data_IF_542083820020
#
_entry.id   IF_542083820020
#
_cell.length_a   1.000
_cell.length_b   1.000
_cell.length_c   1.000
_cell.angle_alpha   90.00
_cell.angle_beta   90.00
_cell.angle_gamma   90.00
#
_symmetry.space_group_name_H-M   'P 1'
#
loop_
_entity.id
_entity.type
_entity.pdbx_description
1 polymer ?
#
# COMPACT_ATOMS: atom_id res chain seq x y z
N UNK A 1 15.34 17.38 -7.62
CA UNK A 1 16.22 17.19 -6.57
C UNK A 1 15.98 15.88 -6.98
N UNK A 2 17.15 15.47 -7.18
CA UNK A 2 18.01 13.75 -7.51
C UNK A 2 17.79 12.95 -6.05
N UNK A 3 16.99 12.31 -5.55
CA UNK A 3 17.40 11.46 -4.78
C UNK A 3 17.88 10.06 -5.15
N UNK A 4 19.34 9.97 -4.87
CA UNK A 4 20.24 9.21 -5.28
C UNK A 4 19.74 8.05 -4.62
N UNK A 5 19.29 7.56 -3.84
CA UNK A 5 18.50 6.22 -3.37
C UNK A 5 17.20 5.45 -3.95
N UNK A 6 16.98 6.87 -5.13
CA UNK A 6 15.57 5.97 -6.22
C UNK A 6 16.56 5.24 -7.57
N UNK A 7 18.00 5.67 -7.50
CA UNK A 7 18.73 5.09 -8.64
C UNK A 7 18.64 3.73 -8.54
N UNK A 8 18.50 2.99 -7.14
CA UNK A 8 18.87 1.66 -6.96
C UNK A 8 17.73 0.82 -7.70
N UNK A 9 16.83 1.55 -8.31
CA UNK A 9 15.16 0.90 -8.65
C UNK A 9 15.52 1.14 -10.11
N UNK A 10 16.20 2.09 -10.78
CA UNK A 10 16.69 1.84 -11.91
C UNK A 10 17.34 1.13 -12.78
N UNK A 11 18.99 0.42 -11.83
CA UNK A 11 19.17 -0.83 -12.25
C UNK A 11 18.73 -1.86 -11.39
N UNK A 12 17.76 -2.26 -11.19
CA UNK A 12 16.70 -3.12 -11.18
C UNK A 12 16.23 -3.95 -12.53
N UNK A 13 17.01 -5.02 -12.85
CA UNK A 13 16.30 -5.97 -14.13
C UNK A 13 15.08 -6.43 -14.09
N UNK A 14 13.93 -5.41 -15.03
CA UNK A 14 12.88 -5.72 -15.03
C UNK A 14 12.60 -7.73 -14.43
N UNK A 15 12.82 -8.78 -14.91
CA UNK A 15 12.83 -9.93 -14.83
C UNK A 15 12.85 -10.17 -13.30
N UNK A 16 13.79 -9.58 -12.37
CA UNK A 16 14.31 -9.68 -11.15
C UNK A 16 12.86 -8.79 -10.63
N UNK A 17 12.36 -7.75 -11.09
CA UNK A 17 11.36 -6.90 -10.29
C UNK A 17 10.26 -7.97 -10.53
N UNK A 18 9.83 -8.69 -11.55
CA UNK A 18 8.77 -9.37 -11.57
C UNK A 18 8.95 -10.42 -10.67
N UNK A 19 10.07 -11.12 -10.87
CA UNK A 19 10.33 -12.02 -9.55
C UNK A 19 10.08 -11.86 -8.41
N UNK A 20 10.51 -10.18 -7.46
CA UNK A 20 10.27 -10.28 -6.05
C UNK A 20 8.83 -10.04 -5.78
N UNK A 21 8.02 -9.03 -6.98
CA UNK A 21 6.85 -9.07 -6.99
C UNK A 21 5.80 -8.88 -6.17
N UNK A 22 5.89 -10.86 -5.87
CA UNK A 22 5.44 -11.15 -4.85
C UNK A 22 5.25 -11.74 -3.43
N UNK A 23 6.84 -11.34 -3.27
CA UNK A 23 7.36 -11.78 -2.16
C UNK A 23 7.78 -10.01 -1.46
N UNK A 24 7.34 -9.82 -0.89
CA UNK A 24 7.37 -8.43 -0.07
C UNK A 24 8.60 -8.44 0.48
N UNK A 25 9.33 -9.53 1.43
CA UNK A 25 10.59 -9.50 1.81
C UNK A 25 11.69 -9.64 1.22
N UNK A 26 11.48 -10.36 -0.07
CA UNK A 26 12.38 -10.01 -1.34
C UNK A 26 12.30 -8.73 -1.88
N UNK A 27 11.09 -7.94 -2.22
CA UNK A 27 11.07 -6.74 -2.50
C UNK A 27 11.68 -5.74 -1.52
N UNK A 28 11.37 -5.73 -0.62
CA UNK A 28 11.76 -4.67 0.53
C UNK A 28 13.90 -5.33 0.79
N UNK A 29 14.18 -6.30 0.65
CA UNK A 29 15.82 -6.31 0.53
C UNK A 29 16.45 -6.17 -0.83
N UNK A 30 15.73 -6.24 -2.02
CA UNK A 30 16.20 -5.53 -3.38
C UNK A 30 16.36 -4.14 -3.55
N UNK A 31 15.85 -3.44 -2.27
CA UNK A 31 16.08 -1.59 -2.31
C UNK A 31 16.54 -1.43 -0.99
N UNK A 32 17.46 -2.18 -0.23
CA UNK A 32 18.21 -2.52 1.20
C UNK A 32 17.05 -2.04 2.36
N UNK A 33 15.97 -2.46 2.10
CA UNK A 33 15.05 -2.57 3.09
C UNK A 33 14.76 -3.68 3.89
N UNK A 34 14.03 -3.87 5.10
CA UNK A 34 13.79 -5.10 5.66
C UNK A 34 12.21 -4.70 6.44
N UNK A 35 11.93 -6.40 5.84
CA UNK A 35 10.41 -6.20 5.86
C UNK A 35 9.75 -6.16 7.00
N UNK A 36 9.02 -5.65 7.67
CA UNK A 36 8.38 -5.12 9.17
C UNK A 36 7.70 -5.02 9.35
N UNK A 37 6.62 -5.74 10.80
CA UNK A 37 5.51 -5.35 10.60
C UNK A 37 4.91 -4.76 12.03
N UNK A 38 3.86 -4.09 12.33
CA UNK A 38 3.50 -3.46 13.62
C UNK A 38 3.18 -4.25 14.32
N UNK A 39 2.50 -5.42 14.28
CA UNK A 39 2.03 -6.54 15.08
C UNK A 39 3.34 -7.36 15.88
N UNK A 40 4.40 -7.88 14.80
CA UNK A 40 5.11 -8.43 15.16
C UNK A 40 6.65 -8.18 15.69
N UNK A 41 7.08 -6.99 15.65
CA UNK A 41 8.26 -5.85 16.19
C UNK A 41 7.88 -5.26 16.85
N UNK A 42 8.50 -4.89 17.54
CA UNK A 42 8.57 -4.08 18.82
C UNK A 42 8.81 -2.63 18.32
N UNK A 43 7.91 -1.77 18.62
CA UNK A 43 8.03 -0.55 17.83
C UNK A 43 7.99 0.43 19.03
N UNK A 44 8.75 2.30 18.27
CA UNK A 44 8.06 2.71 19.30
C UNK A 44 7.17 3.82 19.29
N UNK A 45 6.15 3.94 20.24
CA UNK A 45 5.22 4.66 20.87
C UNK A 45 5.15 5.83 21.26
N UNK A 46 4.37 6.50 20.57
CA UNK A 46 4.23 7.85 20.50
C UNK A 46 3.38 8.58 21.84
N UNK A 47 3.41 9.07 22.41
CA UNK A 47 2.57 9.90 23.54
C UNK A 47 2.60 10.96 23.72
N UNK A 48 1.25 12.03 23.58
CA UNK A 48 0.85 12.97 23.60
C UNK A 48 1.21 14.05 24.62
N UNK A 49 1.82 14.61 25.14
CA UNK A 49 2.32 15.98 25.97
C UNK A 49 1.94 17.44 25.78
N UNK A 50 1.06 17.81 26.25
CA UNK A 50 0.41 18.89 25.94
C UNK A 50 0.12 19.07 24.53
N UNK A 51 0.83 20.14 23.61
CA UNK A 51 1.34 20.71 22.33
C UNK A 51 2.11 19.64 21.90
N UNK A 52 3.15 18.76 22.33
CA UNK A 52 4.19 18.18 21.98
C UNK A 52 4.14 16.49 22.17
N UNK A 53 4.72 16.38 21.09
CA UNK A 53 4.70 14.52 21.69
C UNK A 53 6.23 13.83 22.10
N UNK A 54 6.48 12.96 22.87
CA UNK A 54 7.44 12.35 23.20
C UNK A 54 7.50 10.81 23.13
N UNK A 55 8.76 10.29 22.31
CA UNK A 55 8.61 9.11 21.99
C UNK A 55 9.47 8.46 22.83
N UNK A 56 8.79 6.99 22.94
CA UNK A 56 9.00 5.98 24.05
C UNK A 56 9.41 4.47 23.53
N UNK A 57 10.40 3.71 23.56
CA UNK A 57 11.00 2.51 23.09
C UNK A 57 11.09 1.52 24.47
N UNK A 58 10.49 0.17 24.40
CA UNK A 58 10.76 -0.54 25.48
C UNK A 58 10.49 -0.18 26.44
N UNK A 59 9.58 1.35 26.81
CA UNK A 59 8.78 1.79 28.54
C UNK A 59 9.95 2.98 28.20
N UNK A 60 11.19 3.21 27.56
CA UNK A 60 12.19 4.14 28.08
C UNK A 60 11.95 5.01 27.39
N UNK A 61 12.12 6.61 27.72
CA UNK A 61 11.69 7.93 27.02
C UNK A 61 12.98 7.83 25.92
N UNK A 62 12.92 8.00 24.37
CA UNK A 62 14.02 8.43 23.55
C UNK A 62 14.24 10.17 24.26
N UNK A 63 15.45 9.96 24.20
CA UNK A 63 15.91 11.55 24.22
C UNK A 63 16.88 12.07 22.99
N UNK A 64 17.59 10.82 22.25
CA UNK A 64 18.24 11.28 21.08
C UNK A 64 17.26 12.29 20.43
N UNK A 65 18.24 12.84 19.59
CA UNK A 65 18.22 13.89 18.58
C UNK A 65 17.84 13.33 17.60
N UNK A 66 18.75 12.53 17.34
CA UNK A 66 19.43 12.29 15.41
C UNK A 66 17.46 11.46 15.46
N UNK A 67 17.46 10.27 16.48
CA UNK A 67 16.03 9.71 16.16
C UNK A 67 14.54 10.50 16.56
N UNK A 68 14.61 11.55 17.44
CA UNK A 68 13.54 12.13 17.57
C UNK A 68 13.13 12.97 15.66
N UNK A 69 14.27 13.47 15.34
CA UNK A 69 14.17 14.42 14.10
C UNK A 69 13.79 13.27 13.08
N UNK A 70 14.24 12.15 12.89
CA UNK A 70 14.28 10.74 11.86
C UNK A 70 12.67 10.77 12.19
N UNK A 71 12.04 10.61 13.35
CA UNK A 71 10.37 10.64 13.77
C UNK A 71 9.49 11.16 13.26
N UNK A 72 9.90 12.55 13.28
CA UNK A 72 9.33 14.10 12.94
C UNK A 72 9.28 14.08 11.63
N UNK A 73 10.42 13.36 11.11
CA UNK A 73 10.41 13.51 9.21
C UNK A 73 9.31 12.80 8.73
N UNK A 74 8.92 11.52 9.46
CA UNK A 74 7.37 10.54 9.14
C UNK A 74 6.39 11.45 9.23
N UNK A 75 6.41 13.14 9.27
CA UNK A 75 5.21 13.73 9.12
C UNK A 75 4.09 12.56 9.42
N UNK A 76 3.99 12.30 10.99
CA UNK A 76 2.86 11.39 11.21
C UNK A 76 1.74 12.58 11.52
N UNK A 77 0.36 12.43 11.17
CA UNK A 77 -0.58 13.22 11.52
C UNK A 77 -0.97 13.35 13.07
N UNK A 78 -1.01 14.26 13.55
CA UNK A 78 -1.08 14.65 14.64
C UNK A 78 -2.41 13.95 15.51
N UNK A 79 -3.74 13.79 14.66
CA UNK A 79 -5.13 13.11 14.68
C UNK A 79 -4.87 11.51 15.08
N UNK A 80 -3.67 11.18 14.57
CA UNK A 80 -3.39 9.52 14.40
C UNK A 80 -3.30 9.10 16.09
N UNK A 81 -4.23 8.34 16.26
CA UNK A 81 -4.33 7.28 17.76
C UNK A 81 -3.50 6.27 17.78
N UNK A 82 -3.03 5.25 18.74
CA UNK A 82 -2.42 3.88 19.08
C UNK A 82 -1.44 4.13 18.15
N UNK A 83 -1.07 5.39 17.83
CA UNK A 83 0.42 5.16 16.62
C UNK A 83 1.79 4.15 17.23
N UNK A 84 2.15 3.13 16.34
CA UNK A 84 2.94 2.56 16.34
C UNK A 84 4.23 3.39 14.89
N UNK A 85 5.43 3.45 15.48
CA UNK A 85 6.83 3.64 15.07
C UNK A 85 7.65 2.73 15.05
N UNK A 86 8.22 2.33 13.83
CA UNK A 86 9.16 1.56 13.59
C UNK A 86 10.68 1.97 14.18
N UNK A 87 11.40 0.87 14.71
CA UNK A 87 12.54 1.20 15.42
C UNK A 87 13.67 1.29 14.51
N UNK A 88 13.81 0.57 13.52
CA UNK A 88 14.30 0.44 12.25
C UNK A 88 14.36 1.97 10.87
N UNK A 89 15.10 2.71 10.97
CA UNK A 89 14.97 3.59 9.56
C UNK A 89 14.81 2.91 8.35
N UNK A 90 15.80 1.88 8.31
CA UNK A 90 15.47 1.02 6.88
C UNK A 90 14.02 0.15 6.79
N UNK A 91 13.18 0.09 7.45
CA UNK A 91 12.20 -0.82 7.74
C UNK A 91 11.30 -0.28 7.01
N UNK A 92 10.56 -1.00 5.91
CA UNK A 92 10.03 -0.57 4.75
C UNK A 92 8.48 0.22 5.14
N UNK A 93 8.43 -0.68 6.43
CA UNK A 93 6.84 -0.05 7.57
C UNK A 93 7.12 1.17 8.19
N UNK A 94 6.73 2.37 8.35
CA UNK A 94 7.75 3.08 9.06
C UNK A 94 6.36 4.05 10.37
N UNK A 95 5.64 3.72 10.10
CA UNK A 95 4.69 3.80 10.90
C UNK A 95 3.46 3.60 10.91
N UNK A 96 2.67 3.06 11.67
CA UNK A 96 1.25 2.88 11.85
C UNK A 96 0.47 3.64 12.54
N UNK A 97 -0.94 3.81 12.65
CA UNK A 97 -1.79 4.51 13.51
C UNK A 97 -3.36 4.58 13.21
N UNK A 98 -4.06 5.10 13.61
CA UNK A 98 -6.05 4.90 13.50
C UNK A 98 -6.04 6.45 13.18
N UNK A 99 -6.80 7.00 11.95
CA UNK A 99 -7.31 8.04 12.13
C UNK A 99 -8.64 8.26 12.77
N UNK A 100 -9.11 9.83 12.99
CA UNK A 100 -10.32 9.63 13.66
C UNK A 100 -11.55 9.21 12.91
N UNK A 101 -11.94 8.31 12.53
CA UNK A 101 -12.68 7.51 11.80
C UNK A 101 -12.30 6.27 12.14
N UNK A 102 -11.37 5.81 12.98
CA UNK A 102 -10.72 4.82 13.59
C UNK A 102 -10.16 3.52 12.48
N UNK A 103 -9.48 4.09 10.94
CA UNK A 103 -9.29 3.48 9.91
C UNK A 103 -7.88 3.30 10.11
N UNK A 104 -7.05 2.20 10.05
CA UNK A 104 -5.83 2.12 10.10
C UNK A 104 -5.23 2.87 9.01
N UNK A 105 -4.13 3.47 9.05
CA UNK A 105 -3.25 4.15 8.58
C UNK A 105 -1.48 3.79 8.60
N UNK A 106 -1.01 4.06 7.47
CA UNK A 106 0.37 3.32 7.29
C UNK A 106 1.17 4.15 6.39
N UNK A 107 2.60 4.77 7.29
CA UNK A 107 3.61 5.40 6.33
C UNK A 107 4.80 4.12 6.02
N UNK A 108 4.73 4.48 5.16
CA UNK A 108 6.32 3.62 4.23
C UNK A 108 7.16 4.54 4.08
N UNK A 109 8.82 3.87 4.02
CA UNK A 109 9.62 4.11 3.56
C UNK A 109 9.58 4.76 2.01
N UNK A 110 10.19 5.50 1.58
CA UNK A 110 10.19 6.42 0.37
C UNK A 110 10.47 5.45 -0.62
N UNK A 111 11.76 4.25 -0.58
CA UNK A 111 11.82 3.32 -1.51
C UNK A 111 11.37 2.20 -1.68
N UNK A 112 10.17 2.19 -0.59
CA UNK A 112 9.07 0.71 -0.82
C UNK A 112 7.96 1.63 -1.24
N UNK A 113 7.53 2.56 -1.50
CA UNK A 113 6.63 3.03 -2.34
C UNK A 113 7.10 3.09 -3.69
N UNK A 114 7.91 3.71 -3.89
CA UNK A 114 8.61 3.72 -5.06
C UNK A 114 9.14 3.07 -6.21
N UNK A 115 9.54 1.82 -5.53
CA UNK A 115 9.46 0.36 -5.95
C UNK A 115 8.51 -0.33 -6.13
N UNK A 116 7.16 -0.20 -4.82
CA UNK A 116 5.69 -0.47 -5.47
C UNK A 116 5.14 0.01 -6.40
N UNK A 117 5.25 1.60 -6.80
CA UNK A 117 4.66 2.25 -8.03
C UNK A 117 5.71 1.84 -9.06
N UNK A 118 7.03 1.80 -9.21
CA UNK A 118 7.37 1.05 -10.40
C UNK A 118 6.93 0.03 -11.06
N UNK A 119 6.40 -0.94 -10.40
CA UNK A 119 6.23 -2.51 -10.62
C UNK A 119 4.91 -2.35 -11.04
N UNK A 120 4.05 -1.27 -11.02
CA UNK A 120 2.80 -1.10 -11.77
C UNK A 120 2.66 -1.26 -12.86
N UNK A 121 3.64 -0.64 -13.86
CA UNK A 121 4.29 -0.70 -15.18
C UNK A 121 4.30 -2.16 -15.78
N UNK A 122 4.93 -2.76 -15.05
CA UNK A 122 5.07 -4.10 -15.84
C UNK A 122 3.91 -5.28 -15.52
N UNK A 123 3.09 -4.66 -14.07
CA UNK A 123 1.62 -5.46 -13.75
C UNK A 123 1.12 -5.01 -15.47
N UNK A 124 0.40 -3.70 -15.76
CA UNK A 124 -0.03 -3.00 -16.94
C UNK A 124 0.15 -4.18 -18.15
N UNK A 125 1.71 -4.06 -18.63
CA UNK A 125 2.15 -4.77 -19.79
C UNK A 125 1.57 -6.35 -19.44
N UNK A 126 1.52 -6.63 -19.08
CA UNK A 126 0.73 -8.48 -18.78
C UNK A 126 -0.37 -7.94 -18.87
N UNK A 127 -1.24 -7.22 -18.26
CA UNK A 127 -2.41 -7.10 -18.40
C UNK A 127 -3.00 -6.67 -19.62
N UNK A 128 -2.05 -5.71 -20.63
CA UNK A 128 -1.99 -5.29 -21.79
C UNK A 128 -2.29 -6.39 -22.65
N UNK A 129 -1.38 -7.24 -22.74
CA UNK A 129 -1.40 -9.24 -23.44
C UNK A 129 -2.62 -10.23 -22.97
N UNK A 130 -3.12 -9.69 -21.65
CA UNK A 130 -4.04 -10.64 -21.46
C UNK A 130 -5.22 -10.06 -22.09
N UNK A 131 -5.54 -8.56 -21.79
CA UNK A 131 -6.58 -7.86 -23.04
C UNK A 131 -7.23 -8.66 -23.92
N UNK A 132 -6.84 -9.20 -24.68
CA UNK A 132 -7.86 -9.61 -26.02
C UNK A 132 -8.14 -10.67 -26.01
N UNK A 133 -7.78 -11.52 -25.11
CA UNK A 133 -8.08 -13.02 -24.77
C UNK A 133 -9.26 -12.95 -23.69
N UNK A 134 -9.08 -11.76 -22.55
CA UNK A 134 -10.27 -11.06 -22.02
C UNK A 134 -11.45 -10.85 -22.72
N UNK A 135 -11.38 -9.99 -23.26
CA UNK A 135 -12.71 -9.35 -24.11
C UNK A 135 -13.21 -10.00 -24.93
N UNK A 136 -12.86 -11.36 -25.59
CA UNK A 136 -13.27 -12.74 -26.60
C UNK A 136 -13.85 -13.76 -25.29
N UNK A 137 -13.52 -13.64 -24.13
CA UNK A 137 -14.40 -14.57 -23.35
C UNK A 137 -15.73 -13.67 -22.96
N UNK A 138 -15.25 -12.24 -22.76
CA UNK A 138 -16.40 -11.59 -22.34
C UNK A 138 -17.62 -11.42 -23.28
N UNK A 139 -16.85 -11.31 -24.41
CA UNK A 139 -17.98 -11.00 -25.89
C UNK A 139 -19.14 -12.63 -25.69
N UNK A 140 -18.12 -13.80 -25.64
CA UNK A 140 -19.00 -15.27 -25.56
C UNK A 140 -19.55 -14.96 -24.56
N UNK A 141 -19.39 -14.87 -23.20
CA UNK A 141 -20.34 -14.53 -22.33
C UNK A 141 -21.36 -14.02 -22.37
N UNK A 142 -21.61 -13.15 -23.14
CA UNK A 142 -22.53 -11.88 -23.11
C UNK A 142 -23.61 -12.40 -24.15
N UNK A 143 -22.95 -13.14 -25.07
CA UNK A 143 -24.10 -13.78 -25.96
C UNK A 143 -24.86 -15.27 -25.15
N UNK A 144 -24.72 -15.46 -24.34
CA UNK A 144 -25.65 -16.78 -23.86
C UNK A 144 -26.47 -16.25 -23.83
N UNK A 145 -27.83 -16.95 -24.01
CA UNK A 145 -29.40 -16.63 -24.08
C UNK A 145 -29.61 -16.38 -22.83
N UNK A 146 -29.03 -17.12 -21.37
CA UNK A 146 -29.78 -17.07 -20.21
C UNK A 146 -29.30 -16.29 -19.41
N UNK A 147 -29.57 -15.42 -18.28
CA UNK A 147 -28.99 -14.57 -17.35
C UNK A 147 -28.13 -15.76 -16.33
N UNK A 148 -27.25 -16.42 -16.98
CA UNK A 148 -26.52 -17.36 -16.15
C UNK A 148 -24.96 -16.86 -15.26
N UNK A 149 -24.52 -17.22 -14.40
CA UNK A 149 -23.66 -16.58 -13.28
C UNK A 149 -22.70 -16.02 -14.52
N UNK A 150 -22.22 -16.83 -15.18
CA UNK A 150 -21.18 -16.02 -16.52
C UNK A 150 -21.55 -14.33 -17.24
N UNK A 151 -23.19 -14.80 -17.52
CA UNK A 151 -23.23 -14.03 -18.47
C UNK A 151 -23.32 -12.50 -17.39
N UNK A 152 -24.01 -12.58 -16.27
CA UNK A 152 -23.73 -11.81 -15.03
C UNK A 152 -22.50 -10.76 -14.89
N UNK A 153 -21.45 -12.13 -14.42
CA UNK A 153 -19.87 -11.45 -14.14
C UNK A 153 -19.69 -10.87 -15.88
N UNK A 154 -19.63 -11.29 -16.63
CA UNK A 154 -19.24 -10.41 -18.19
C UNK A 154 -19.62 -9.44 -18.16
N UNK A 155 -21.21 -8.99 -17.84
CA UNK A 155 -22.25 -7.67 -18.13
C UNK A 155 -20.86 -6.98 -16.93
N UNK A 156 -21.28 -7.61 -15.69
CA UNK A 156 -20.67 -7.01 -14.51
C UNK A 156 -19.02 -6.10 -15.27
N UNK A 157 -18.17 -7.02 -15.20
CA UNK A 157 -16.97 -6.71 -16.11
C UNK A 157 -16.74 -5.83 -17.13
N UNK A 158 -18.00 -6.01 -18.28
CA UNK A 158 -18.25 -4.75 -19.22
C UNK A 158 -18.45 -3.29 -19.00
N UNK A 159 -19.22 -3.55 -17.85
CA UNK A 159 -19.71 -2.13 -17.12
C UNK A 159 -18.56 -2.08 -16.86
N UNK A 160 -17.73 -2.53 -15.99
CA UNK A 160 -16.38 -1.82 -15.73
C UNK A 160 -15.78 -1.39 -15.95
N UNK A 161 -15.34 -1.79 -17.34
CA UNK A 161 -14.39 -1.31 -17.91
C UNK A 161 -15.07 -0.58 -19.38
N UNK A 162 -16.22 -0.15 -19.47
CA UNK A 162 -16.78 0.75 -20.40
C UNK A 162 -17.20 2.28 -19.31
N UNK A 163 -17.07 2.04 -18.52
CA UNK A 163 -17.46 3.37 -17.59
C UNK A 163 -16.38 3.71 -16.77
N UNK A 164 -15.40 2.90 -16.13
CA UNK A 164 -14.22 3.05 -15.28
C UNK A 164 -14.53 2.66 -13.23
N UNK A 165 -16.29 2.51 -13.61
CA UNK A 165 -17.01 2.61 -12.39
C UNK A 165 -15.91 1.25 -11.23
N UNK A 166 -16.03 1.74 -10.08
CA UNK A 166 -15.50 1.43 -9.05
C UNK A 166 -16.27 -0.32 -8.44
N UNK A 167 -15.49 -1.10 -8.18
CA UNK A 167 -16.59 -2.67 -7.52
C UNK A 167 -17.64 -1.97 -6.60
N UNK A 168 -17.38 -1.07 -5.67
CA UNK A 168 -18.42 -1.33 -4.49
C UNK A 168 -17.59 -1.28 -3.58
N UNK A 169 -18.27 -1.03 -2.59
CA UNK A 169 -18.08 -2.26 -0.92
C UNK A 169 -19.38 -1.73 -0.12
N UNK A 170 -20.02 -2.61 0.29
CA UNK A 170 -21.29 -2.94 1.51
C UNK A 170 -21.13 -2.06 2.23
N UNK A 171 -20.01 -2.08 3.21
CA UNK A 171 -18.99 -1.61 4.16
C UNK A 171 -19.02 -0.07 3.64
N UNK A 172 -18.98 0.26 2.84
CA UNK A 172 -18.47 1.94 2.25
C UNK A 172 -19.89 2.47 2.11
N UNK A 173 -20.82 1.58 1.22
CA UNK A 173 -21.98 2.23 1.21
C UNK A 173 -22.91 1.96 2.59
N UNK A 174 -23.00 1.92 3.68
CA UNK A 174 -23.50 1.23 4.70
C UNK A 174 -23.09 2.73 5.68
N UNK A 175 -21.70 2.68 5.23
CA UNK A 175 -20.99 4.15 6.42
C UNK A 175 -20.83 5.41 5.21
N UNK A 176 -21.01 5.84 4.38
CA UNK A 176 -20.80 6.95 3.41
C UNK A 176 -21.98 7.47 2.49
N UNK A 177 -22.24 6.24 2.30
CA UNK A 177 -23.90 6.13 1.00
C UNK A 177 -23.07 6.21 -0.79
N UNK A 178 -21.88 5.57 -0.30
CA UNK A 178 -21.14 5.63 -1.71
C UNK A 178 -21.33 4.57 -2.26
N UNK A 179 -21.88 4.49 -3.59
CA UNK A 179 -22.03 3.33 -4.54
C UNK A 179 -21.09 2.92 -5.74
N UNK A 180 -20.79 1.88 -5.51
CA UNK A 180 -20.44 0.78 -6.97
C UNK A 180 -21.24 0.32 -7.68
N UNK A 181 -20.09 -0.98 -8.39
CA UNK A 181 -21.25 -2.00 -8.70
C UNK A 181 -21.63 -3.03 -8.29
#
# INVERSE_FOLDING_TARGET
MDNPDLDIISHLKPSKILKILKDPEASAKAVNLIYTSDTESAGIIRKKRGKKYSYFKDGERIKDKDEIKRINGLVIPPAWENVWICALDNGHLQATGFDVKKRKQYRYHPLWSALRNHTKFYRMLKFGYALPAMRLHIEQDLALRNFEKRKILALIVSLMQKTNIRIGNNVYEKLYGSFGL
#
